data_IF_877912884539
#
_entry.id   IF_877912884539
#
_cell.length_a   1.000
_cell.length_b   1.000
_cell.length_c   1.000
_cell.angle_alpha   90.00
_cell.angle_beta   90.00
_cell.angle_gamma   90.00
#
_symmetry.space_group_name_H-M   'P 1'
#
loop_
_entity.id
_entity.type
_entity.pdbx_description
1 polymer ?
#
# COMPACT_ATOMS: atom_id res chain seq x y z
N UNK A 1 -8.28 17.68 5.76
CA UNK A 1 -9.38 16.76 5.72
C UNK A 1 -8.99 15.50 5.72
N UNK A 2 -8.71 14.62 6.83
CA UNK A 2 -7.61 13.25 6.82
C UNK A 2 -9.01 12.24 5.57
N UNK A 3 -8.41 11.60 4.40
CA UNK A 3 -8.68 10.99 4.04
C UNK A 3 -8.37 9.02 4.11
N UNK A 4 -9.29 8.12 4.11
CA UNK A 4 -8.97 6.86 4.32
C UNK A 4 -9.04 6.30 3.17
N UNK A 5 -7.91 5.89 3.08
CA UNK A 5 -7.66 4.71 1.69
C UNK A 5 -8.05 3.00 2.18
N UNK A 6 -8.99 2.50 1.63
CA UNK A 6 -9.14 1.31 1.44
C UNK A 6 -7.80 0.13 1.07
N UNK A 7 -7.16 -1.20 1.74
CA UNK A 7 -5.89 -1.34 0.72
C UNK A 7 -6.60 -2.67 0.78
N UNK A 8 -6.66 -3.15 0.08
CA UNK A 8 -6.42 -5.28 -0.46
C UNK A 8 -4.94 -5.32 -0.60
N UNK A 9 -5.06 -6.16 0.86
CA UNK A 9 -3.86 -6.89 0.99
C UNK A 9 -3.48 -8.30 0.07
N UNK A 10 -3.00 -8.16 -0.84
CA UNK A 10 -2.84 -9.93 -1.57
C UNK A 10 -1.51 -10.54 -0.93
N UNK A 11 -1.41 -11.72 0.01
CA UNK A 11 -0.43 -12.05 0.56
C UNK A 11 -0.42 -13.28 -0.59
N UNK A 12 0.72 -13.80 -0.84
CA UNK A 12 1.17 -15.33 -1.87
C UNK A 12 -0.20 -16.22 -1.68
N UNK A 13 -0.44 -16.44 -0.36
CA UNK A 13 -1.34 -17.49 -0.02
C UNK A 13 -2.94 -17.36 0.03
N UNK A 14 -3.35 -16.53 -0.09
CA UNK A 14 -4.61 -15.73 -0.57
C UNK A 14 -5.31 -15.81 -1.59
N UNK A 15 -4.17 -16.04 -2.84
CA UNK A 15 -4.91 -16.04 -4.35
C UNK A 15 -5.68 -17.42 -4.85
N UNK A 16 -5.51 -18.19 -3.77
CA UNK A 16 -6.64 -19.68 -4.60
C UNK A 16 -8.00 -19.39 -3.70
N UNK A 17 -8.33 -18.49 -2.42
CA UNK A 17 -9.43 -18.68 -1.74
C UNK A 17 -10.28 -17.48 -2.21
N UNK A 18 -10.05 -16.33 -2.46
CA UNK A 18 -10.67 -15.57 -3.17
C UNK A 18 -10.86 -15.70 -4.84
N UNK A 19 -10.10 -17.04 -5.52
CA UNK A 19 -10.33 -17.17 -7.31
C UNK A 19 -11.28 -18.05 -7.02
N UNK A 20 -11.35 -18.61 -5.70
CA UNK A 20 -12.80 -19.81 -5.41
C UNK A 20 -13.65 -18.94 -5.20
N UNK A 21 -14.17 -18.21 -4.59
CA UNK A 21 -15.43 -17.02 -4.89
C UNK A 21 -15.54 -16.30 -5.92
N UNK A 22 -14.29 -15.86 -7.30
CA UNK A 22 -14.78 -15.39 -8.47
C UNK A 22 -15.05 -16.51 -9.46
N UNK A 23 -14.85 -17.63 -9.33
CA UNK A 23 -15.21 -18.87 -10.07
C UNK A 23 -16.70 -19.04 -9.98
N UNK A 24 -17.18 -18.54 -8.90
CA UNK A 24 -19.00 -18.39 -8.42
C UNK A 24 -19.24 -17.02 -9.22
N UNK A 25 -18.56 -16.14 -9.71
CA UNK A 25 -19.19 -15.10 -11.11
C UNK A 25 -18.30 -15.72 -11.94
N UNK A 26 -19.53 -15.97 -13.03
CA UNK A 26 -19.82 -16.72 -14.07
C UNK A 26 -19.27 -15.67 -14.84
N UNK A 27 -18.37 -14.74 -15.03
CA UNK A 27 -17.34 -13.95 -16.65
C UNK A 27 -16.52 -13.57 -16.30
N UNK A 28 -15.69 -14.42 -15.95
CA UNK A 28 -13.91 -14.35 -16.43
C UNK A 28 -13.89 -14.18 -18.09
N UNK A 29 -13.59 -12.52 -18.47
CA UNK A 29 -13.75 -12.93 -19.91
C UNK A 29 -12.20 -13.82 -20.51
N UNK A 30 -12.64 -14.20 -21.52
CA UNK A 30 -11.75 -14.46 -22.50
C UNK A 30 -10.18 -14.35 -22.82
N UNK A 31 -10.36 -12.82 -22.56
CA UNK A 31 -9.00 -12.25 -22.27
C UNK A 31 -8.36 -12.60 -21.07
N UNK A 32 -9.04 -12.50 -19.95
CA UNK A 32 -8.38 -12.29 -18.32
C UNK A 32 -7.63 -14.34 -18.50
N UNK A 33 -8.54 -14.75 -19.29
CA UNK A 33 -8.49 -16.53 -19.57
C UNK A 33 -7.21 -16.45 -20.01
N UNK A 34 -6.81 -16.08 -21.30
CA UNK A 34 -5.98 -16.23 -22.19
C UNK A 34 -4.42 -15.60 -21.41
N UNK A 35 -4.35 -14.36 -20.69
CA UNK A 35 -3.34 -13.64 -20.15
C UNK A 35 -3.51 -14.57 -18.80
N UNK A 36 -4.05 -15.39 -18.66
CA UNK A 36 -3.82 -15.98 -17.35
C UNK A 36 -3.02 -17.55 -17.92
N UNK A 37 -3.15 -18.01 -18.81
CA UNK A 37 -2.36 -18.91 -19.90
C UNK A 37 -1.61 -18.72 -19.89
N UNK A 38 -1.41 -17.35 -21.03
CA UNK A 38 0.32 -17.17 -21.52
C UNK A 38 1.11 -16.66 -20.25
N UNK A 39 0.62 -16.48 -19.14
CA UNK A 39 1.51 -15.68 -17.97
C UNK A 39 2.09 -16.95 -16.82
N UNK A 40 1.20 -18.21 -16.69
CA UNK A 40 1.53 -19.78 -16.37
C UNK A 40 2.08 -20.17 -17.78
N UNK A 41 2.79 -20.00 -18.41
CA UNK A 41 3.65 -20.83 -19.38
C UNK A 41 5.18 -20.33 -19.14
N UNK A 42 5.07 -18.75 -18.58
CA UNK A 42 6.72 -18.26 -18.36
C UNK A 42 6.88 -17.69 -17.18
N UNK A 43 6.58 -19.09 -16.00
CA UNK A 43 6.98 -18.96 -14.74
C UNK A 43 7.12 -17.65 -14.04
N UNK A 44 6.18 -16.49 -14.59
CA UNK A 44 6.42 -15.34 -13.96
C UNK A 44 5.64 -15.42 -12.96
N UNK A 45 5.39 -15.43 -11.96
CA UNK A 45 5.03 -15.43 -10.62
C UNK A 45 4.19 -14.03 -10.61
N UNK A 46 4.92 -13.40 -10.43
CA UNK A 46 4.41 -11.88 -10.19
C UNK A 46 3.90 -10.99 -11.34
N UNK A 47 4.18 -11.23 -12.61
CA UNK A 47 3.37 -10.84 -13.80
C UNK A 47 2.09 -11.20 -13.60
N UNK A 48 1.90 -12.49 -13.32
CA UNK A 48 0.56 -12.90 -13.10
C UNK A 48 -0.38 -12.17 -12.18
N UNK A 49 0.23 -12.30 -10.99
CA UNK A 49 -0.78 -11.81 -9.96
C UNK A 49 -1.42 -9.92 -10.42
N UNK A 50 -0.38 -9.39 -10.76
CA UNK A 50 -0.40 -7.76 -11.22
C UNK A 50 -1.24 -7.82 -12.66
N UNK A 51 -1.78 -9.08 -13.62
CA UNK A 51 -2.10 -8.83 -14.61
C UNK A 51 -3.23 -9.32 -14.44
N UNK A 52 -3.95 -10.61 -13.21
CA UNK A 52 -5.16 -10.68 -13.08
C UNK A 52 -5.47 -9.72 -12.22
N UNK A 53 -5.24 -9.38 -11.14
CA UNK A 53 -5.85 -8.06 -10.63
C UNK A 53 -6.12 -6.91 -11.04
N UNK A 54 -5.08 -6.63 -12.17
CA UNK A 54 -5.40 -5.03 -13.06
C UNK A 54 -6.75 -5.70 -13.89
N UNK A 55 -6.66 -6.63 -14.24
CA UNK A 55 -8.08 -7.53 -15.49
C UNK A 55 -9.05 -7.40 -15.01
N UNK A 56 -9.14 -7.75 -13.73
CA UNK A 56 -10.51 -7.76 -12.78
C UNK A 56 -10.46 -6.66 -12.17
N UNK A 57 -10.10 -5.62 -11.49
CA UNK A 57 -9.88 -3.95 -11.46
C UNK A 57 -10.57 -3.14 -12.68
N UNK A 58 -9.82 -3.31 -13.52
CA UNK A 58 -9.96 -1.76 -14.69
C UNK A 58 -11.39 -2.00 -15.48
N UNK A 59 -11.82 -3.33 -15.52
CA UNK A 59 -12.78 -3.36 -16.13
C UNK A 59 -14.34 -3.09 -15.69
N UNK A 60 -14.59 -3.63 -13.99
CA UNK A 60 -15.78 -3.66 -13.46
C UNK A 60 -15.95 -2.47 -12.28
N UNK A 61 -14.25 -2.64 -11.48
CA UNK A 61 -14.63 -1.57 -10.71
C UNK A 61 -13.43 -0.60 -10.10
N UNK A 62 -13.17 0.12 -11.84
CA UNK A 62 -11.94 0.87 -11.70
C UNK A 62 -12.60 2.11 -11.09
N UNK A 63 -14.16 2.28 -11.07
CA UNK A 63 -14.50 3.70 -10.56
C UNK A 63 -15.24 3.50 -9.51
N UNK A 64 -14.05 2.42 -8.68
CA UNK A 64 -14.40 2.26 -6.62
C UNK A 64 -13.39 2.28 -6.35
N UNK A 65 -12.20 1.64 -7.60
CA UNK A 65 -10.83 1.67 -6.26
C UNK A 65 -9.97 2.97 -6.06
N UNK A 66 -9.98 3.49 -5.32
CA UNK A 66 -8.97 4.63 -5.14
C UNK A 66 -7.30 4.75 -5.02
N UNK A 67 -6.95 3.86 -4.76
CA UNK A 67 -5.90 2.98 -4.47
C UNK A 67 -5.53 1.35 -4.71
N UNK A 68 -4.42 1.20 -5.27
CA UNK A 68 -3.84 -0.22 -5.36
C UNK A 68 -2.38 -0.19 -4.31
N UNK A 69 -2.05 -0.91 -3.55
CA UNK A 69 -1.08 -1.40 -3.13
C UNK A 69 -0.82 -2.96 -3.73
N UNK A 70 1.00 -2.54 -4.03
CA UNK A 70 1.65 -3.74 -4.34
C UNK A 70 2.72 -3.48 -3.57
N UNK A 71 2.69 -5.00 -3.01
CA UNK A 71 3.77 -5.20 -1.87
C UNK A 71 4.75 -6.18 -2.62
N UNK A 72 6.11 -5.87 -3.11
CA UNK A 72 6.98 -6.21 -3.79
C UNK A 72 7.94 -6.87 -3.14
N UNK A 73 7.93 -8.19 -3.42
CA UNK A 73 8.68 -9.19 -2.21
C UNK A 73 10.16 -9.07 -2.92
N UNK A 74 10.59 -8.56 -3.01
CA UNK A 74 12.06 -8.57 -4.15
C UNK A 74 13.08 -8.88 -2.69
N UNK A 75 12.66 -9.27 -1.54
CA UNK A 75 13.31 -8.87 -0.31
C UNK A 75 13.80 -10.19 -0.20
N UNK A 76 15.43 -10.61 0.36
CA UNK A 76 15.58 -11.83 0.61
C UNK A 76 15.79 -12.95 -0.21
N UNK A 77 16.43 -12.51 -1.61
CA UNK A 77 16.46 -13.75 -2.55
C UNK A 77 17.76 -13.39 -3.49
N UNK A 78 18.39 -12.42 -2.66
CA UNK A 78 19.97 -12.15 -3.36
C UNK A 78 20.25 -11.49 -4.90
N UNK A 79 18.70 -11.11 -5.18
CA UNK A 79 18.95 -10.54 -6.60
C UNK A 79 19.86 -9.33 -6.61
N UNK A 80 20.41 -9.17 -7.93
CA UNK A 80 21.46 -7.93 -8.55
C UNK A 80 21.12 -6.79 -8.66
N UNK A 81 21.60 -6.25 -8.29
CA UNK A 81 21.12 -4.45 -8.61
C UNK A 81 20.13 -4.70 -10.16
N UNK A 82 21.16 -5.43 -11.17
CA UNK A 82 20.74 -4.99 -12.14
C UNK A 82 18.96 -5.68 -12.71
N UNK A 83 19.02 -6.93 -11.87
CA UNK A 83 18.05 -7.67 -11.80
C UNK A 83 16.73 -7.14 -10.85
N UNK A 84 17.02 -6.25 -9.90
CA UNK A 84 16.07 -5.10 -9.42
C UNK A 84 15.33 -3.79 -10.23
N UNK A 85 16.48 -3.76 -11.09
CA UNK A 85 16.31 -2.36 -11.88
C UNK A 85 15.07 -2.90 -12.85
N UNK A 86 15.20 -4.32 -13.81
CA UNK A 86 14.47 -4.87 -14.18
C UNK A 86 13.45 -5.19 -13.97
N UNK A 87 13.06 -5.75 -12.53
CA UNK A 87 11.95 -5.99 -12.01
C UNK A 87 10.99 -4.67 -11.80
N UNK A 88 11.68 -3.06 -11.67
CA UNK A 88 10.96 -2.34 -11.35
C UNK A 88 10.32 -1.80 -12.85
N UNK A 89 11.25 -1.71 -14.11
CA UNK A 89 10.90 -1.41 -15.37
C UNK A 89 9.83 -1.76 -15.96
N UNK A 90 9.92 -3.71 -15.41
CA UNK A 90 8.73 -4.14 -16.25
C UNK A 90 7.16 -4.13 -15.31
N UNK A 91 7.51 -3.93 -14.10
CA UNK A 91 6.48 -3.44 -13.13
C UNK A 91 5.70 -2.01 -13.66
N UNK A 92 6.59 -1.02 -13.97
CA UNK A 92 6.22 0.18 -14.55
C UNK A 92 5.44 -0.09 -15.89
N UNK A 93 5.98 -0.86 -17.01
CA UNK A 93 5.24 -1.35 -18.08
C UNK A 93 3.76 -2.22 -17.79
N UNK A 94 3.68 -2.81 -17.13
CA UNK A 94 2.64 -3.74 -16.90
C UNK A 94 1.73 -2.61 -16.18
N UNK A 95 1.71 -2.25 -15.43
CA UNK A 95 1.08 -1.05 -14.76
C UNK A 95 0.49 0.04 -15.89
N UNK A 96 1.44 0.67 -16.79
CA UNK A 96 0.64 1.01 -17.99
C UNK A 96 -0.09 0.44 -18.94
N UNK A 97 0.10 -0.53 -19.24
CA UNK A 97 -0.28 -1.50 -20.41
C UNK A 97 -1.62 -1.98 -19.88
N UNK A 98 -1.36 -2.53 -18.50
CA UNK A 98 -3.06 -3.21 -17.94
C UNK A 98 -3.79 -2.65 -17.40
N UNK A 99 -3.14 -1.67 -16.52
CA UNK A 99 -3.73 -1.28 -15.72
C UNK A 99 -4.22 0.24 -15.37
N UNK A 100 -3.18 1.11 -16.13
CA UNK A 100 -3.87 2.52 -16.72
C UNK A 100 -4.51 3.02 -17.72
N UNK A 101 -3.71 2.31 -19.35
CA UNK A 101 -4.44 2.45 -20.02
C UNK A 101 -5.81 1.63 -20.11
N UNK A 102 -6.24 0.92 -19.12
CA UNK A 102 -7.71 0.34 -19.15
C UNK A 102 -8.72 1.11 -17.98
N UNK A 103 -8.16 2.25 -18.44
CA UNK A 103 -8.86 3.33 -17.52
C UNK A 103 -9.23 3.32 -16.06
N UNK A 104 -8.53 2.91 -15.30
CA UNK A 104 -7.41 2.83 -14.09
C UNK A 104 -7.24 4.24 -13.77
N UNK A 105 -8.09 5.03 -12.39
CA UNK A 105 -7.95 6.18 -12.10
C UNK A 105 -7.62 6.89 -10.92
N UNK A 106 -7.57 5.80 -10.03
CA UNK A 106 -7.11 6.10 -8.76
C UNK A 106 -5.07 5.71 -9.03
N UNK A 107 -4.81 5.74 -7.74
CA UNK A 107 -3.01 5.85 -7.41
C UNK A 107 -2.42 3.93 -7.58
N UNK A 108 -1.48 4.17 -7.26
CA UNK A 108 -0.52 2.56 -7.05
C UNK A 108 0.53 2.76 -6.50
N UNK A 109 0.38 2.05 -4.83
CA UNK A 109 1.27 2.62 -3.86
C UNK A 109 2.20 1.36 -3.98
N UNK A 110 3.78 1.60 -4.59
CA UNK A 110 4.61 0.16 -4.50
C UNK A 110 5.37 0.02 -3.54
N UNK A 111 5.29 -0.74 -2.39
CA UNK A 111 5.64 -1.46 -0.97
C UNK A 111 6.92 -2.11 -1.07
N UNK A 112 7.89 -2.20 -0.63
CA UNK A 112 9.05 -2.89 -0.67
C UNK A 112 9.51 -3.08 0.65
N UNK A 113 10.35 -4.02 1.00
CA UNK A 113 10.42 -3.96 2.42
C UNK A 113 12.56 -4.00 2.18
N UNK A 114 13.47 -3.58 2.89
CA UNK A 114 15.08 -3.58 2.96
C UNK A 114 15.46 -2.39 2.39
N UNK A 115 16.88 -2.55 2.61
CA UNK A 115 17.87 -1.31 2.89
C UNK A 115 18.37 -1.36 0.68
N UNK A 116 18.38 -2.71 0.41
CA UNK A 116 19.07 -3.13 -0.68
C UNK A 116 17.82 -2.99 -2.14
N UNK A 117 16.84 -2.34 -1.50
CA UNK A 117 15.94 -1.73 -3.05
C UNK A 117 16.23 -0.32 -3.05
N UNK A 118 16.70 0.34 -2.72
CA UNK A 118 17.41 1.82 -3.29
C UNK A 118 17.18 1.94 -4.43
N UNK A 119 17.78 0.87 -5.86
CA UNK A 119 18.37 0.60 -6.50
C UNK A 119 16.52 0.53 -7.48
N UNK A 120 15.58 -0.41 -6.43
CA UNK A 120 14.39 -0.63 -7.74
C UNK A 120 13.71 0.53 -7.29
N UNK A 121 13.58 1.35 -6.25
CA UNK A 121 13.01 2.75 -6.53
C UNK A 121 13.10 3.53 -7.06
N UNK A 122 14.98 3.58 -7.34
CA UNK A 122 15.28 4.62 -8.06
C UNK A 122 14.69 4.51 -9.55
N UNK A 123 14.88 3.25 -9.78
CA UNK A 123 14.85 3.01 -11.07
C UNK A 123 12.66 3.30 -11.18
N UNK A 124 12.05 3.00 -10.32
CA UNK A 124 11.01 3.56 -10.78
C UNK A 124 10.47 5.32 -10.65
N UNK A 125 11.76 5.57 -10.32
CA UNK A 125 11.90 7.47 -9.79
C UNK A 125 11.98 7.90 -11.22
N UNK A 126 12.70 7.21 -12.06
CA UNK A 126 13.24 7.32 -13.51
C UNK A 126 12.41 7.41 -14.23
N UNK A 127 10.63 6.64 -14.24
CA UNK A 127 9.33 6.12 -15.24
C UNK A 127 9.21 7.40 -15.37
N UNK A 128 9.38 7.31 -17.15
CA UNK A 128 8.54 8.93 -18.10
C UNK A 128 7.26 8.53 -18.42
N UNK A 129 6.64 7.66 -17.37
CA UNK A 129 5.06 7.26 -17.94
C UNK A 129 4.47 9.00 -17.77
N UNK A 130 3.49 8.53 -18.45
CA UNK A 130 2.50 9.91 -18.48
C UNK A 130 1.16 9.96 -17.21
N UNK A 131 1.69 8.54 -16.35
CA UNK A 131 1.15 8.29 -15.32
C UNK A 131 1.88 8.49 -14.02
N UNK A 132 2.80 9.09 -14.26
CA UNK A 132 3.77 9.27 -13.26
C UNK A 132 3.12 9.48 -11.74
N UNK A 133 2.72 10.92 -11.51
CA UNK A 133 1.41 11.21 -10.97
C UNK A 133 0.98 10.55 -9.95
N UNK A 134 0.43 9.40 -10.31
CA UNK A 134 -0.38 8.31 -9.96
C UNK A 134 0.47 7.20 -9.38
N UNK A 135 1.73 7.33 -8.94
CA UNK A 135 2.39 5.77 -8.99
C UNK A 135 3.10 6.81 -7.63
N UNK A 136 3.49 6.03 -6.14
CA UNK A 136 3.92 6.25 -4.95
C UNK A 136 5.01 5.13 -4.62
N UNK A 137 5.98 5.36 -3.62
CA UNK A 137 6.68 4.48 -3.16
C UNK A 137 6.46 4.41 -1.91
N UNK A 138 6.81 3.63 -0.97
CA UNK A 138 6.77 3.09 0.25
C UNK A 138 7.90 2.06 0.15
N UNK A 139 8.40 2.46 1.68
CA UNK A 139 9.39 1.73 2.21
C UNK A 139 8.73 0.44 3.50
N UNK A 140 8.67 -0.33 3.66
CA UNK A 140 7.72 -1.38 4.45
C UNK A 140 9.06 -1.26 5.68
N UNK A 141 8.03 -1.15 7.11
CA UNK A 141 8.51 -1.41 8.45
C UNK A 141 9.90 -0.57 8.90
N UNK A 142 9.72 0.12 8.23
CA UNK A 142 10.98 1.07 8.34
C UNK A 142 10.82 2.43 9.38
N UNK A 143 11.44 2.85 10.23
CA UNK A 143 11.35 4.18 10.95
C UNK A 143 11.49 5.28 9.91
N UNK A 144 10.85 6.50 10.75
CA UNK A 144 10.37 7.43 9.43
C UNK A 144 11.87 8.36 8.67
N UNK A 145 12.85 8.13 9.71
CA UNK A 145 13.79 8.42 9.11
C UNK A 145 15.00 7.95 8.31
N UNK A 146 14.27 6.79 8.41
CA UNK A 146 15.23 5.53 7.82
C UNK A 146 14.48 5.58 6.25
N UNK A 147 13.08 5.08 6.18
CA UNK A 147 12.09 5.57 4.87
C UNK A 147 12.42 7.04 4.22
N UNK A 148 12.86 8.17 4.98
CA UNK A 148 12.85 9.31 4.24
C UNK A 148 14.56 8.85 3.63
N UNK A 149 15.12 8.90 4.38
CA UNK A 149 17.10 8.34 4.01
C UNK A 149 17.11 7.75 2.70
N UNK A 150 16.36 6.99 3.05
CA UNK A 150 16.57 6.09 1.53
C UNK A 150 15.53 6.32 0.16
N UNK A 151 14.27 6.83 0.35
CA UNK A 151 13.83 7.63 -0.45
C UNK A 151 14.68 8.99 -1.08
N UNK A 152 15.05 9.42 -0.16
CA UNK A 152 15.83 11.21 -0.83
C UNK A 152 16.35 10.96 -2.04
N UNK A 153 17.49 9.32 -1.77
CA UNK A 153 18.10 9.41 -3.25
C UNK A 153 17.66 9.23 -4.45
N UNK A 154 16.43 9.03 -4.29
CA UNK A 154 15.25 8.82 -5.60
C UNK A 154 15.23 10.29 -6.53
N UNK A 155 15.23 11.14 -5.57
CA UNK A 155 14.48 12.68 -6.38
C UNK A 155 12.95 12.08 -6.41
N UNK A 156 12.63 10.86 -6.33
CA UNK A 156 10.69 11.02 -6.35
C UNK A 156 10.19 11.44 -5.33
N UNK A 157 8.84 12.42 -5.50
CA UNK A 157 8.38 12.65 -4.12
C UNK A 157 6.87 12.52 -3.73
N UNK A 158 6.70 11.26 -4.70
CA UNK A 158 5.43 10.89 -4.53
C UNK A 158 6.00 9.49 -3.15
N UNK A 159 5.88 9.65 -2.15
CA UNK A 159 6.18 8.97 -1.01
C UNK A 159 5.77 8.76 -0.14
N UNK A 160 5.14 7.67 0.58
CA UNK A 160 4.16 7.29 1.46
C UNK A 160 5.29 6.83 2.59
N UNK A 161 4.99 7.01 3.52
CA UNK A 161 5.25 6.64 4.85
C UNK A 161 4.21 5.42 5.07
N UNK A 162 5.06 4.53 5.43
CA UNK A 162 4.04 3.58 6.31
C UNK A 162 5.20 2.49 7.62
N UNK A 163 3.74 2.53 8.07
CA UNK A 163 4.39 1.72 9.29
C UNK A 163 3.37 0.44 9.89
N UNK A 164 3.31 -0.42 10.18
CA UNK A 164 2.49 -1.49 10.88
C UNK A 164 3.31 -2.86 11.56
N UNK A 165 2.32 -3.34 11.98
CA UNK A 165 2.51 -4.85 12.40
C UNK A 165 1.41 -5.40 12.27
N UNK A 166 1.96 -7.11 12.23
CA UNK A 166 0.87 -8.19 11.75
C UNK A 166 0.14 -8.12 12.82
N UNK A 167 -1.60 -8.13 12.49
CA UNK A 167 -2.51 -8.39 12.84
C UNK A 167 -2.54 -9.35 14.07
N UNK A 168 -1.40 -10.34 14.00
CA UNK A 168 -0.99 -11.76 15.28
C UNK A 168 -0.55 -11.13 16.20
N UNK A 169 0.12 -10.32 15.63
CA UNK A 169 1.01 -9.63 17.31
C UNK A 169 0.68 -8.13 17.45
N UNK A 170 -0.23 -8.02 18.22
CA UNK A 170 -0.96 -6.45 18.11
C UNK A 170 -0.34 -5.48 19.25
N UNK A 171 0.96 -4.67 18.90
CA UNK A 171 1.85 -3.35 19.61
C UNK A 171 0.63 -2.60 19.23
N UNK A 172 0.92 -1.51 20.62
CA UNK A 172 0.25 -0.46 20.66
C UNK A 172 1.77 0.92 19.85
N UNK A 173 1.08 1.68 18.84
CA UNK A 173 1.95 2.38 18.36
C UNK A 173 1.62 3.92 19.78
N UNK A 174 3.09 4.46 20.23
CA UNK A 174 2.44 5.47 21.51
C UNK A 174 2.13 6.93 20.90
N UNK A 175 1.17 7.58 21.62
CA UNK A 175 0.63 8.76 20.96
C UNK A 175 1.46 9.76 20.40
N UNK A 176 2.84 9.98 20.80
CA UNK A 176 4.04 11.06 20.76
C UNK A 176 4.48 10.80 19.17
N UNK A 177 4.54 9.47 19.04
CA UNK A 177 4.53 8.95 17.13
C UNK A 177 3.61 9.36 16.22
N UNK A 178 2.35 8.90 16.83
CA UNK A 178 0.98 9.13 16.15
C UNK A 178 1.17 10.61 16.10
N UNK A 179 1.14 11.29 16.46
CA UNK A 179 1.77 12.67 16.37
C UNK A 179 2.52 13.14 15.20
N UNK A 180 4.02 12.83 15.68
CA UNK A 180 4.96 13.04 14.80
C UNK A 180 4.70 12.87 13.72
N UNK A 181 3.86 11.44 13.41
CA UNK A 181 4.06 10.71 12.10
C UNK A 181 2.41 12.13 10.95
N UNK A 182 1.41 12.03 12.08
CA UNK A 182 1.04 13.22 11.43
C UNK A 182 1.74 14.86 11.38
N UNK A 183 2.02 15.37 11.87
CA UNK A 183 3.04 16.63 11.58
C UNK A 183 4.18 16.46 10.73
N UNK A 184 4.94 15.35 10.48
CA UNK A 184 5.50 15.07 9.58
C UNK A 184 4.52 15.18 8.00
N UNK A 185 3.27 14.54 8.07
CA UNK A 185 3.10 14.74 6.65
C UNK A 185 2.50 15.64 6.04
N UNK A 186 1.78 16.54 7.74
CA UNK A 186 1.39 18.18 7.33
C UNK A 186 2.47 18.81 6.98
N UNK A 187 3.85 18.63 7.26
CA UNK A 187 4.78 19.15 7.08
C UNK A 187 5.48 19.01 5.67
N UNK A 188 4.42 18.16 4.90
CA UNK A 188 5.35 17.78 3.33
C UNK A 188 6.36 17.09 3.70
N UNK A 189 6.68 16.13 4.56
CA UNK A 189 8.04 15.09 4.42
C UNK A 189 7.52 13.88 3.76
N UNK A 190 6.04 13.59 3.93
CA UNK A 190 5.77 12.67 3.10
C UNK A 190 4.27 12.35 2.31
N UNK A 191 3.90 12.48 1.21
CA UNK A 191 2.05 12.88 0.48
C UNK A 191 1.65 12.20 1.56
N UNK A 192 1.59 11.41 2.34
CA UNK A 192 0.92 10.77 2.51
C UNK A 192 1.48 9.64 4.01
N UNK A 193 0.51 8.91 5.00
CA UNK A 193 0.83 8.33 5.85
C UNK A 193 -0.11 7.18 6.16
N UNK A 194 0.17 5.75 6.12
CA UNK A 194 -0.69 4.90 5.49
C UNK A 194 0.24 3.48 7.54
N UNK A 195 -0.97 2.70 7.67
CA UNK A 195 -0.88 1.69 8.42
C UNK A 195 -0.97 0.54 8.54
N UNK A 196 -0.86 -0.43 8.92
CA UNK A 196 -1.01 -2.19 8.79
C UNK A 196 -1.13 -2.65 9.94
N UNK A 197 -1.26 -4.17 9.97
CA UNK A 197 -2.82 -4.50 9.54
C UNK A 197 -3.45 -4.40 11.12
N UNK A 198 -4.86 -3.06 10.81
CA UNK A 198 -5.66 -2.73 11.97
C UNK A 198 -6.82 -3.44 12.01
N UNK A 199 -7.22 -4.90 12.55
CA UNK A 199 -8.29 -5.39 12.05
C UNK A 199 -9.34 -5.27 13.49
N UNK A 200 -9.28 -4.84 14.55
CA UNK A 200 -10.13 -3.92 15.63
C UNK A 200 -10.90 -2.46 15.71
N UNK A 201 -12.07 -2.24 15.41
CA UNK A 201 -12.42 -1.22 15.69
C UNK A 201 -12.28 -0.13 16.40
N UNK A 202 -11.79 -0.55 17.98
CA UNK A 202 -11.38 0.22 18.72
C UNK A 202 -9.91 0.61 18.24
N UNK A 203 -9.15 -0.31 17.80
CA UNK A 203 -7.91 0.31 17.36
C UNK A 203 -7.73 1.24 16.07
N UNK A 204 -8.79 0.86 15.07
CA UNK A 204 -8.72 1.89 14.04
C UNK A 204 -9.35 3.09 14.27
N UNK A 205 -10.47 3.27 15.49
CA UNK A 205 -10.81 4.39 16.07
C UNK A 205 -9.65 5.27 16.42
N UNK A 206 -8.74 4.78 16.80
CA UNK A 206 -7.56 5.27 17.82
C UNK A 206 -6.23 5.81 16.42
N UNK A 207 -6.49 5.79 15.37
CA UNK A 207 -5.02 5.62 14.71
C UNK A 207 -5.95 6.33 13.54
N UNK A 208 -7.22 6.18 12.66
CA UNK A 208 -7.71 7.31 11.99
C UNK A 208 -7.16 8.53 11.73
N UNK A 209 -7.53 9.21 12.55
CA UNK A 209 -6.87 10.67 12.98
C UNK A 209 -5.53 11.20 11.96
N UNK A 210 -5.04 9.94 12.48
CA UNK A 210 -3.33 10.22 12.36
C UNK A 210 -3.09 9.68 10.67
N UNK A 211 -3.46 8.68 10.32
CA UNK A 211 -2.69 8.42 8.89
C UNK A 211 -3.89 8.46 7.74
N UNK A 212 -3.73 8.13 6.54
CA UNK A 212 -4.17 8.83 5.48
C UNK A 212 -4.93 6.93 5.16
N UNK A 213 -4.10 6.44 5.05
CA UNK A 213 -4.40 5.08 4.63
C UNK A 213 -4.57 3.70 5.92
N UNK A 214 -5.14 2.55 5.89
CA UNK A 214 -5.16 1.54 6.96
C UNK A 214 -5.78 0.14 6.07
N UNK A 215 -4.65 -0.53 6.08
CA UNK A 215 -4.92 -1.91 5.31
C UNK A 215 -5.71 -2.66 6.17
N UNK A 216 -6.38 -3.19 6.18
CA UNK A 216 -7.66 -4.13 7.53
C UNK A 216 -8.17 -4.88 6.93
N UNK A 217 -8.23 -6.21 7.35
CA UNK A 217 -8.87 -7.87 6.65
C UNK A 217 -10.42 -7.27 7.37
N UNK A 218 -10.96 -6.22 8.07
CA UNK A 218 -12.01 -5.49 8.47
C UNK A 218 -12.79 -4.51 8.09
N UNK A 219 -12.98 -4.30 6.16
CA UNK A 219 -13.32 -3.10 5.66
C UNK A 219 -14.87 -2.75 6.47
N UNK A 220 -15.94 -3.57 6.88
CA UNK A 220 -16.90 -2.61 7.22
C UNK A 220 -16.51 -2.18 8.26
N UNK A 221 -15.90 -2.24 9.62
CA UNK A 221 -15.36 -1.47 10.68
C UNK A 221 -14.35 -0.28 10.05
N UNK A 222 -13.52 -0.54 9.04
CA UNK A 222 -13.05 0.95 9.13
C UNK A 222 -13.77 1.66 8.00
N UNK A 223 -14.95 1.34 7.99
CA UNK A 223 -16.15 2.33 7.14
C UNK A 223 -16.91 2.70 8.69
N UNK A 224 -17.41 2.36 9.23
CA UNK A 224 -17.99 2.81 10.22
C UNK A 224 -16.85 3.57 10.89
N UNK A 225 -15.42 3.71 11.26
CA UNK A 225 -14.71 4.35 11.94
C UNK A 225 -14.90 5.79 11.14
N UNK A 226 -14.71 5.52 10.10
CA UNK A 226 -14.43 6.86 8.68
C UNK A 226 -15.68 7.59 9.37
N UNK A 227 -17.02 7.07 9.20
CA UNK A 227 -18.25 7.52 9.06
C UNK A 227 -18.25 8.58 10.76
N UNK A 228 -18.16 7.59 11.82
CA UNK A 228 -18.21 8.15 13.18
C UNK A 228 -17.08 9.48 13.33
N UNK A 229 -16.15 9.52 13.03
CA UNK A 229 -14.93 10.45 12.76
C UNK A 229 -15.44 11.40 11.71
N UNK A 230 -16.51 11.62 11.30
CA UNK A 230 -16.65 12.66 10.01
C UNK A 230 -15.66 12.80 8.91
N UNK A 231 -14.31 11.51 8.77
CA UNK A 231 -13.82 11.51 7.90
C UNK A 231 -14.64 10.90 6.45
N UNK A 232 -13.63 11.16 5.03
CA UNK A 232 -14.13 10.48 3.89
C UNK A 232 -13.44 9.06 3.58
N UNK A 233 -13.98 8.48 2.96
CA UNK A 233 -12.94 7.19 2.09
C UNK A 233 -12.65 8.26 0.70
N UNK A 234 -11.18 7.81 0.70
CA UNK A 234 -11.05 8.28 -1.17
C UNK A 234 -11.71 8.04 -2.65
N UNK A 235 -11.63 8.58 -3.35
CA UNK A 235 -12.79 8.50 -4.27
C UNK A 235 -11.28 8.18 -5.54
N UNK A 236 -11.95 7.46 -6.64
CA UNK A 236 -10.79 7.09 -7.74
C UNK A 236 -10.27 8.47 -8.44
N UNK A 237 -9.42 9.18 -8.80
CA UNK A 237 -9.18 9.97 -9.40
C UNK A 237 -8.60 11.09 -8.58
N UNK A 238 -8.88 10.75 -7.26
CA UNK A 238 -7.84 12.02 -6.64
C UNK A 238 -6.38 11.32 -6.19
N UNK A 239 -6.10 12.11 -5.80
CA UNK A 239 -4.44 12.66 -5.91
C UNK A 239 -4.08 13.03 -4.61
N UNK A 240 -2.87 12.35 -4.03
CA UNK A 240 -2.44 12.88 -2.99
C UNK A 240 -0.86 14.00 -3.58
N UNK A 241 -0.92 15.00 -2.35
CA UNK A 241 0.28 15.77 -2.69
C UNK A 241 1.87 15.20 -2.77
N UNK A 242 2.60 15.73 -3.69
CA UNK A 242 3.29 15.49 -3.44
C UNK A 242 4.71 15.89 -2.17
N UNK A 243 5.73 15.42 -1.51
CA UNK A 243 6.42 15.15 -0.23
C UNK A 243 6.97 17.05 -0.86
N UNK A 244 7.59 17.85 -0.07
CA UNK A 244 7.78 19.42 -0.34
C UNK A 244 9.20 19.06 0.49
N UNK A 245 9.44 18.81 1.66
CA UNK A 245 10.12 18.27 2.85
C UNK A 245 11.11 17.19 2.31
N UNK A 246 12.81 17.31 3.18
CA UNK A 246 13.25 16.12 3.07
C UNK A 246 13.78 15.91 4.80
N UNK A 247 13.48 17.29 5.33
CA UNK A 247 13.80 16.71 7.37
C UNK A 247 12.66 16.24 8.08
N UNK A 248 13.12 15.45 8.08
CA UNK A 248 12.09 14.60 9.08
C UNK A 248 12.45 15.16 10.34
N UNK A 249 11.17 15.39 11.09
CA UNK A 249 11.46 16.24 12.60
C UNK A 249 11.94 14.47 13.26
N UNK A 250 12.06 15.52 14.55
CA UNK A 250 12.77 14.36 15.54
C UNK A 250 11.77 13.47 16.17
N UNK A 251 11.98 12.24 15.63
CA UNK A 251 10.45 11.24 16.58
C UNK A 251 11.44 10.45 17.74
N UNK A 252 10.59 10.84 18.58
CA UNK A 252 10.45 9.38 19.56
C UNK A 252 11.00 8.21 18.87
N UNK A 253 11.85 7.40 20.03
CA UNK A 253 12.33 6.14 19.02
C UNK A 253 11.00 5.02 19.15
N UNK A 254 10.69 4.46 17.66
CA UNK A 254 9.79 3.62 17.12
C UNK A 254 9.48 2.32 17.89
N UNK A 255 9.64 2.69 19.30
CA UNK A 255 9.42 1.40 20.42
C UNK A 255 7.58 1.44 20.76
N UNK A 256 7.73 0.49 19.79
CA UNK A 256 6.03 -0.36 19.71
C UNK A 256 6.27 -1.25 20.95
N UNK A 257 5.14 -0.79 22.12
CA UNK A 257 5.04 -1.59 23.40
C UNK A 257 4.10 -2.89 23.07
N UNK A 258 4.64 -4.18 23.59
CA UNK A 258 3.51 -5.16 24.28
C UNK A 258 2.93 -4.53 25.08
N UNK A 259 1.70 -4.28 25.83
CA UNK A 259 1.01 -3.55 26.82
C UNK A 259 -0.24 -4.79 27.34
N UNK A 260 0.38 -5.38 27.87
CA UNK A 260 -0.71 -6.68 28.71
C UNK A 260 -1.89 -6.31 28.87
N UNK A 261 -2.47 -5.55 29.48
CA UNK A 261 -3.61 -4.43 30.42
C UNK A 261 -4.78 -4.35 29.68
N UNK A 262 -5.01 -4.72 28.38
CA UNK A 262 -6.12 -4.15 28.19
C UNK A 262 -6.84 -5.47 26.85
N UNK A 263 -6.67 -6.72 27.39
CA UNK A 263 -7.25 -7.53 26.62
C UNK A 263 -8.06 -7.96 27.02
N UNK A 264 -8.32 -7.29 28.95
CA UNK A 264 -9.44 -7.87 29.27
C UNK A 264 -10.92 -7.56 29.45
N UNK A 265 -11.68 -6.28 28.45
CA UNK A 265 -12.60 -5.98 27.98
C UNK A 265 -13.14 -5.97 26.56
N UNK A 266 -12.11 -6.61 25.62
CA UNK A 266 -12.85 -7.00 24.41
C UNK A 266 -13.93 -7.97 23.92
N UNK A 267 -14.90 -8.61 25.19
CA UNK A 267 -16.07 -9.26 25.01
C UNK A 267 -17.28 -8.75 24.06
N UNK A 268 -16.91 -7.66 23.56
CA UNK A 268 -18.16 -6.46 23.49
C UNK A 268 -17.96 -6.38 21.86
N UNK A 269 -17.22 -6.59 21.01
CA UNK A 269 -16.79 -5.36 19.85
C UNK A 269 -16.50 -6.83 18.66
N UNK A 270 -16.79 -7.82 19.10
CA UNK A 270 -16.40 -8.73 17.75
C UNK A 270 -17.48 -8.80 16.41
#
# INVERSE_FOLDING_TARGET
>A
MTEVFLILHTCATISIRWIGQLEKVQTLSRLTYNLMTKAIQRDSTMELHVIVIACAISTKYSSKIALIWLDSKVKGKGYSEETLRDAARNLINVLEDNLFSLGYKGVVLIGAEGHEIASYFNEVSKTTSTFKDRIYVTMDSVTMKTARNNLDFTNFKNIIYNNGMTGCSPRKIKSDLLTAIKDNVDKGVFSAAFTWTYNLKRSMRRVAPYFNGIITNSPPYLNKVVKEKGLRLAVPGERLPEATSSIVEDVPDDEMYDSEEDLTNDSEEL
#
